data_IF_886544749231
#
_entry.id   IF_886544749231
#
_cell.length_a   1.000
_cell.length_b   1.000
_cell.length_c   1.000
_cell.angle_alpha   90.00
_cell.angle_beta   90.00
_cell.angle_gamma   90.00
#
_symmetry.space_group_name_H-M   'P 1'
#
loop_
_entity.id
_entity.type
_entity.pdbx_description
1 polymer ?
#
# COMPACT_ATOMS: atom_id res chain seq x y z
N UNK A 1 -4.37 42.28 -28.38
CA UNK A 1 -4.07 41.87 -27.58
C UNK A 1 -3.26 40.76 -26.70
N UNK A 2 -1.98 41.16 -26.44
CA UNK A 2 -0.82 40.34 -26.28
C UNK A 2 -1.08 39.23 -25.40
N UNK A 3 -0.28 38.15 -25.50
CA UNK A 3 -0.11 36.94 -25.05
C UNK A 3 -1.09 36.16 -23.99
N UNK A 4 -0.73 34.86 -24.46
CA UNK A 4 -1.36 33.78 -23.91
C UNK A 4 -0.54 32.76 -24.50
N UNK A 5 0.83 32.87 -24.22
CA UNK A 5 1.96 31.56 -24.43
C UNK A 5 1.82 30.49 -23.97
N UNK A 6 0.70 29.35 -25.04
CA UNK A 6 0.53 28.11 -24.69
C UNK A 6 2.42 27.48 -24.31
N UNK A 7 2.60 28.05 -23.59
CA UNK A 7 4.05 26.92 -23.26
C UNK A 7 3.73 25.64 -23.32
N UNK A 8 4.30 25.38 -24.21
CA UNK A 8 4.00 23.98 -24.32
C UNK A 8 5.38 23.14 -24.19
N UNK A 9 5.25 22.66 -22.80
CA UNK A 9 6.38 22.11 -21.80
C UNK A 9 6.32 20.83 -23.49
N UNK A 10 7.86 21.26 -23.63
CA UNK A 10 8.84 20.63 -24.32
C UNK A 10 8.77 18.99 -23.75
N UNK A 11 7.86 18.27 -22.68
CA UNK A 11 8.83 17.05 -22.44
C UNK A 11 9.16 16.01 -23.11
N UNK A 12 10.32 15.99 -23.01
CA UNK A 12 11.52 15.22 -23.52
C UNK A 12 10.75 13.42 -23.40
N UNK A 13 11.12 12.96 -24.73
CA UNK A 13 9.92 11.60 -24.83
C UNK A 13 10.40 10.66 -24.12
N UNK A 14 11.78 10.54 -23.19
CA UNK A 14 12.68 9.56 -22.16
C UNK A 14 11.27 10.06 -20.71
N UNK A 15 11.17 11.28 -20.60
CA UNK A 15 9.89 11.33 -19.37
C UNK A 15 8.81 10.67 -19.47
N UNK A 16 8.27 10.66 -20.90
CA UNK A 16 7.11 10.43 -20.82
C UNK A 16 6.74 8.54 -20.86
N UNK A 17 7.98 8.50 -21.27
CA UNK A 17 8.32 6.79 -20.85
C UNK A 17 8.46 6.34 -19.79
N UNK A 18 9.13 7.17 -19.15
CA UNK A 18 9.37 6.63 -17.25
C UNK A 18 7.93 6.93 -16.66
N UNK A 19 7.11 7.57 -16.75
CA UNK A 19 6.13 8.09 -16.29
C UNK A 19 4.96 6.59 -16.50
N UNK A 20 5.20 6.38 -17.88
CA UNK A 20 4.20 5.52 -18.29
C UNK A 20 4.53 4.41 -18.41
N UNK A 21 5.73 4.02 -18.04
CA UNK A 21 6.48 2.82 -17.05
C UNK A 21 5.88 2.84 -15.53
N UNK A 22 5.97 3.52 -14.79
CA UNK A 22 5.58 3.72 -13.78
C UNK A 22 4.12 3.67 -13.49
N UNK A 23 3.43 4.23 -14.34
CA UNK A 23 1.96 4.04 -14.24
C UNK A 23 1.61 2.44 -14.04
N UNK A 24 2.22 1.65 -15.42
CA UNK A 24 2.01 0.53 -15.82
C UNK A 24 2.43 -0.52 -14.40
N UNK A 25 3.54 -0.12 -14.22
CA UNK A 25 3.92 -1.19 -13.07
C UNK A 25 3.27 -0.90 -11.94
N UNK A 26 2.53 0.90 -11.56
CA UNK A 26 1.82 0.87 -10.33
C UNK A 26 0.44 -0.12 -10.34
N UNK A 27 -0.30 -0.07 -11.31
CA UNK A 27 -1.31 -0.69 -11.75
C UNK A 27 -1.27 -2.11 -12.13
N UNK A 28 -0.63 -2.73 -12.31
CA UNK A 28 -0.13 -4.24 -12.11
C UNK A 28 0.39 -4.44 -10.63
N UNK A 29 0.52 -3.34 -9.92
CA UNK A 29 0.58 -3.93 -8.31
C UNK A 29 -0.12 -3.64 -7.69
N UNK A 30 -0.79 -2.43 -8.06
CA UNK A 30 -2.89 -2.73 -7.39
C UNK A 30 -3.50 -3.97 -7.73
N UNK A 31 -3.93 -4.18 -8.84
CA UNK A 31 -3.68 -5.41 -9.28
C UNK A 31 -3.65 -6.63 -8.29
N UNK A 32 -2.32 -6.95 -8.27
CA UNK A 32 -1.52 -7.78 -7.00
C UNK A 32 -1.88 -7.60 -6.16
N UNK A 33 -2.30 -6.54 -5.19
CA UNK A 33 -2.23 -6.13 -4.17
C UNK A 33 -3.57 -6.54 -3.74
N UNK A 34 -4.48 -6.24 -4.56
CA UNK A 34 -5.94 -5.76 -4.66
C UNK A 34 -6.39 -7.49 -4.43
N UNK A 35 -5.51 -8.55 -5.12
CA UNK A 35 -5.81 -9.93 -5.39
C UNK A 35 -5.72 -10.63 -4.00
N UNK A 36 -4.32 -9.78 -3.36
CA UNK A 36 -4.07 -10.55 -2.04
C UNK A 36 -4.73 -9.98 -1.04
N UNK A 37 -5.52 -8.96 -1.11
CA UNK A 37 -6.28 -8.60 0.40
C UNK A 37 -7.48 -9.62 0.09
N UNK A 38 -8.03 -9.42 -1.12
CA UNK A 38 -9.28 -10.03 -1.76
C UNK A 38 -9.47 -12.28 -1.15
N UNK A 39 -7.68 -12.30 -1.30
CA UNK A 39 -7.53 -14.04 -0.93
C UNK A 39 -7.76 -13.65 0.23
N UNK A 40 -6.92 -13.11 1.32
CA UNK A 40 -7.05 -12.50 2.47
C UNK A 40 -8.52 -12.81 3.07
N UNK A 41 -9.37 -11.55 2.77
CA UNK A 41 -10.70 -11.91 2.89
C UNK A 41 -11.26 -13.55 3.11
N UNK A 42 -11.34 -14.41 1.80
CA UNK A 42 -12.01 -15.36 1.30
C UNK A 42 -11.03 -16.05 2.30
N UNK A 43 -10.31 -16.14 2.82
CA UNK A 43 -9.64 -17.22 3.67
C UNK A 43 -10.32 -16.69 5.75
N UNK A 44 -10.18 -15.78 5.93
CA UNK A 44 -10.81 -15.51 6.70
C UNK A 44 -12.49 -15.59 6.93
N UNK A 45 -12.99 -15.37 6.03
CA UNK A 45 -14.70 -15.67 5.86
C UNK A 45 -15.00 -16.90 5.70
N UNK A 46 -13.49 -18.37 5.23
CA UNK A 46 -13.51 -19.59 5.24
C UNK A 46 -13.32 -20.08 6.96
N UNK A 47 -12.38 -19.52 7.26
CA UNK A 47 -12.35 -19.61 8.68
C UNK A 47 -13.12 -19.49 10.11
N UNK A 48 -13.90 -18.19 9.48
CA UNK A 48 -15.54 -17.87 10.26
C UNK A 48 -16.31 -18.74 10.23
N UNK A 49 -16.82 -19.21 9.08
CA UNK A 49 -17.83 -20.25 8.55
C UNK A 49 -17.25 -21.13 9.22
N UNK A 50 -16.08 -22.08 9.07
CA UNK A 50 -15.55 -23.26 9.50
C UNK A 50 -15.90 -23.23 11.39
N UNK A 51 -15.16 -21.84 11.84
CA UNK A 51 -15.72 -21.94 13.69
C UNK A 51 -17.07 -21.88 13.71
N UNK A 52 -17.86 -21.00 13.05
CA UNK A 52 -19.07 -20.97 13.64
C UNK A 52 -20.29 -22.56 13.22
N UNK A 53 -19.93 -23.10 12.65
CA UNK A 53 -20.43 -24.27 12.39
C UNK A 53 -20.07 -25.49 12.93
N UNK A 54 -18.71 -25.60 12.42
CA UNK A 54 -17.87 -27.06 13.19
C UNK A 54 -17.29 -27.26 14.58
N UNK A 55 -17.25 -26.13 15.20
CA UNK A 55 -16.09 -25.69 16.68
C UNK A 55 -14.68 -25.82 16.15
N UNK A 56 -14.16 -26.00 15.28
CA UNK A 56 -12.72 -26.46 14.96
C UNK A 56 -12.21 -24.87 14.42
N UNK A 57 -10.87 -24.91 14.47
CA UNK A 57 -10.16 -23.76 13.73
C UNK A 57 -9.16 -24.67 12.88
N UNK A 58 -8.74 -24.27 12.06
CA UNK A 58 -7.60 -24.37 10.95
C UNK A 58 -6.60 -23.33 11.68
N UNK A 59 -5.89 -24.47 12.43
CA UNK A 59 -4.21 -24.18 13.01
C UNK A 59 -3.57 -23.46 11.90
N UNK A 60 -3.02 -21.76 11.68
CA UNK A 60 -2.67 -21.29 10.98
C UNK A 60 -3.31 -20.76 10.10
N UNK A 61 -4.57 -20.67 9.89
CA UNK A 61 -5.44 -19.56 8.80
C UNK A 61 -5.43 -18.29 9.20
N UNK A 62 -5.42 -17.80 10.47
CA UNK A 62 -4.99 -16.24 11.19
C UNK A 62 -3.52 -15.80 10.94
N UNK A 63 -2.94 -16.96 11.16
CA UNK A 63 -1.49 -16.10 10.65
C UNK A 63 -1.29 -16.35 8.97
N UNK A 64 -1.51 -17.30 8.58
CA UNK A 64 -1.74 -17.20 6.37
C UNK A 64 -2.32 -15.62 6.38
N UNK A 65 -3.32 -15.23 7.08
CA UNK A 65 -4.55 -14.04 6.45
C UNK A 65 -3.61 -12.85 6.89
N UNK A 66 -3.14 -12.73 8.18
CA UNK A 66 -2.20 -11.45 8.69
C UNK A 66 -1.22 -11.33 7.50
N UNK A 67 -0.29 -12.67 7.14
CA UNK A 67 0.47 -12.32 6.42
C UNK A 67 0.39 -12.09 4.87
N UNK A 68 -0.74 -12.23 4.54
CA UNK A 68 -1.33 -12.04 3.15
C UNK A 68 -1.84 -10.15 3.08
N UNK A 69 -2.72 -10.15 4.27
CA UNK A 69 -3.10 -8.78 4.53
C UNK A 69 -1.88 -7.86 4.44
N UNK A 70 -0.88 -8.10 5.41
CA UNK A 70 0.88 -7.55 5.31
C UNK A 70 1.22 -7.33 3.57
N UNK A 71 1.33 -8.42 3.21
CA UNK A 71 1.98 -8.13 1.98
C UNK A 71 0.87 -7.62 0.76
N UNK A 72 -0.16 -8.08 0.65
CA UNK A 72 -1.11 -7.37 0.19
C UNK A 72 -0.95 -5.56 0.36
N UNK A 73 -1.36 -5.14 1.57
CA UNK A 73 -1.26 -3.84 1.94
C UNK A 73 0.07 -3.27 1.50
N UNK A 74 0.64 -3.90 1.27
CA UNK A 74 2.51 -3.35 0.99
C UNK A 74 2.31 -2.90 -0.83
N UNK A 75 1.61 -3.91 -1.05
CA UNK A 75 1.53 -2.89 -2.93
C UNK A 75 0.18 -2.37 -2.63
N UNK A 76 -0.88 -2.52 -2.40
CA UNK A 76 -2.07 -1.29 -2.44
C UNK A 76 -1.36 0.27 -2.09
N UNK A 77 -0.52 0.24 -1.11
CA UNK A 77 0.13 1.11 -0.32
C UNK A 77 0.89 2.15 -1.23
N UNK A 78 2.10 1.11 -2.18
CA UNK A 78 2.71 1.56 -2.62
C UNK A 78 1.92 2.20 -4.46
N UNK A 79 0.49 1.85 -4.73
CA UNK A 79 -0.02 2.19 -5.61
C UNK A 79 -1.13 3.20 -5.20
N UNK A 80 -1.53 3.21 -4.12
CA UNK A 80 -2.48 4.76 -3.78
C UNK A 80 -1.53 5.58 -3.56
N UNK A 81 -0.34 5.87 -3.03
CA UNK A 81 0.66 6.95 -2.74
C UNK A 81 1.19 7.56 -4.35
N UNK A 82 1.05 6.64 -5.45
CA UNK A 82 1.66 7.10 -6.91
C UNK A 82 0.45 7.70 -7.40
N UNK A 83 -1.27 7.07 -7.19
CA UNK A 83 -2.23 7.58 -8.23
C UNK A 83 -2.85 8.80 -6.78
N UNK A 84 -1.98 9.37 -5.61
CA UNK A 84 -2.60 10.14 -4.71
C UNK A 84 -4.08 9.74 -4.35
N UNK A 85 -4.50 8.29 -4.56
CA UNK A 85 -6.09 7.44 -4.36
C UNK A 85 -6.37 7.87 -2.74
N UNK A 86 -5.62 8.75 -1.81
CA UNK A 86 -5.78 9.18 -0.43
C UNK A 86 -7.46 9.70 -0.33
N UNK A 87 -7.96 9.06 0.08
CA UNK A 87 -9.43 9.18 0.48
C UNK A 87 -9.57 10.62 1.23
N UNK A 88 -9.63 12.00 0.55
CA UNK A 88 -9.27 13.39 0.93
C UNK A 88 -10.95 13.15 1.45
N UNK A 89 -10.95 13.84 2.46
CA UNK A 89 -12.50 14.40 2.87
C UNK A 89 -12.91 15.57 2.55
N UNK A 90 -13.50 15.53 1.53
CA UNK A 90 -14.16 16.09 0.39
C UNK A 90 -15.15 17.19 1.36
N UNK A 91 -16.07 16.88 2.05
CA UNK A 91 -16.49 17.77 2.90
C UNK A 91 -15.48 18.85 4.13
N UNK A 92 -14.05 19.10 4.24
CA UNK A 92 -13.15 20.02 4.78
C UNK A 92 -13.02 20.74 3.86
N UNK A 93 -12.74 20.68 2.18
CA UNK A 93 -12.47 21.38 1.48
C UNK A 93 -13.23 22.46 0.79
N UNK A 94 -14.87 22.24 1.30
CA UNK A 94 -15.47 23.37 1.05
C UNK A 94 -15.56 24.66 1.25
N UNK A 95 -14.58 24.39 2.69
CA UNK A 95 -14.62 25.96 3.87
C UNK A 95 -13.16 26.05 3.53
N UNK A 96 -11.88 25.67 3.13
CA UNK A 96 -10.80 25.92 3.18
C UNK A 96 -10.06 26.43 2.14
N UNK A 97 -9.42 27.29 1.62
CA UNK A 97 -8.70 27.88 0.53
C UNK A 97 -7.33 27.19 -0.20
N UNK A 98 -7.59 26.73 -1.05
CA UNK A 98 -7.04 25.98 -2.35
C UNK A 98 -5.80 25.60 -2.04
N UNK A 99 -5.20 26.77 -1.78
CA UNK A 99 -3.36 26.55 -1.19
C UNK A 99 -3.37 25.74 -0.05
N UNK A 100 -4.27 26.19 0.88
CA UNK A 100 -4.03 25.49 2.55
C UNK A 100 -3.91 24.20 2.01
N UNK A 101 -5.30 23.60 1.37
CA UNK A 101 -5.50 21.94 0.99
C UNK A 101 -4.41 21.17 0.23
N UNK A 102 -3.84 22.00 -0.91
CA UNK A 102 -2.22 21.55 -0.91
C UNK A 102 -1.16 21.41 -0.40
N UNK A 103 -1.00 22.07 1.00
CA UNK A 103 -0.06 22.03 1.55
C UNK A 103 -0.14 20.80 2.71
N UNK A 104 -1.38 20.82 3.13
CA UNK A 104 -1.86 19.68 3.88
C UNK A 104 -2.28 18.14 3.21
N UNK A 105 -2.24 18.26 1.85
CA UNK A 105 -2.26 17.26 1.27
C UNK A 105 -0.77 16.62 0.85
N UNK A 106 0.21 17.63 0.59
CA UNK A 106 1.55 17.69 0.73
C UNK A 106 2.13 16.60 1.62
N UNK A 107 2.10 17.27 2.66
CA UNK A 107 2.18 17.67 4.00
C UNK A 107 2.02 15.91 4.60
N UNK A 108 0.92 15.54 4.14
CA UNK A 108 -0.08 14.11 4.83
C UNK A 108 0.83 12.86 3.85
N UNK A 109 0.88 13.13 2.34
CA UNK A 109 1.81 12.94 1.45
C UNK A 109 3.34 12.24 1.90
N UNK A 110 3.75 13.44 2.57
CA UNK A 110 5.26 13.26 3.63
C UNK A 110 5.64 12.37 4.50
N UNK A 111 4.27 13.14 5.10
CA UNK A 111 4.59 12.25 6.62
C UNK A 111 4.28 10.41 6.73
N UNK A 112 3.39 10.36 5.67
CA UNK A 112 3.24 9.17 4.97
C UNK A 112 4.12 8.02 4.79
N UNK A 113 5.00 8.93 3.75
CA UNK A 113 6.42 8.22 3.21
C UNK A 113 7.39 8.15 4.14
N UNK A 114 7.33 9.16 5.22
CA UNK A 114 8.40 8.71 6.26
C UNK A 114 7.87 7.54 7.20
N UNK A 115 6.95 7.39 7.63
CA UNK A 115 6.30 6.17 8.35
C UNK A 115 6.81 4.79 7.56
N UNK A 116 6.14 5.08 6.06
CA UNK A 116 6.30 3.50 5.58
C UNK A 116 8.04 3.33 5.28
N UNK A 117 8.78 3.76 5.12
CA UNK A 117 10.26 4.15 5.04
C UNK A 117 11.05 4.09 6.37
N UNK A 118 10.47 4.14 7.38
CA UNK A 118 10.45 3.67 9.38
C UNK A 118 10.38 2.86 9.46
N UNK A 119 9.04 1.99 8.83
CA UNK A 119 8.86 0.65 8.87
C UNK A 119 9.97 -0.28 8.20
N UNK A 120 10.11 -0.17 6.86
CA UNK A 120 11.22 -0.58 5.94
C UNK A 120 12.52 -0.63 6.89
N UNK A 121 12.67 0.45 6.88
CA UNK A 121 14.14 -0.03 7.75
C UNK A 121 14.75 -0.73 9.30
N UNK A 122 12.79 -0.53 10.02
CA UNK A 122 13.14 -1.27 11.14
C UNK A 122 12.86 -3.01 10.72
N UNK A 123 12.28 -3.03 9.44
CA UNK A 123 11.83 -4.15 9.40
C UNK A 123 13.05 -4.98 8.11
N UNK A 124 13.70 -4.44 7.72
CA UNK A 124 15.23 -5.35 7.75
C UNK A 124 16.28 -5.50 8.49
N UNK A 125 16.08 -4.42 9.48
CA UNK A 125 17.15 -4.69 10.84
C UNK A 125 16.68 -5.75 11.50
N UNK A 126 15.14 -6.44 11.41
CA UNK A 126 14.55 -7.36 12.37
C UNK A 126 14.94 -8.59 11.69
N UNK A 127 14.86 -8.48 10.03
CA UNK A 127 15.46 -9.15 8.96
C UNK A 127 16.37 -9.88 9.06
N UNK A 128 17.34 -8.88 9.23
CA UNK A 128 19.25 -8.92 9.08
C UNK A 128 19.03 -10.00 10.57
N UNK A 129 18.12 -9.25 11.44
CA UNK A 129 19.30 -10.59 13.01
C UNK A 129 18.73 -11.07 12.96
N UNK A 130 17.43 -11.75 12.35
CA UNK A 130 16.71 -13.19 12.53
C UNK A 130 17.25 -14.08 11.24
N UNK A 131 18.07 -13.40 10.59
CA UNK A 131 19.20 -14.20 9.45
C UNK A 131 19.88 -14.63 9.90
N UNK A 132 21.27 -14.11 11.03
CA UNK A 132 22.37 -14.21 11.33
C UNK A 132 21.80 -15.36 12.73
N UNK A 133 20.76 -15.08 13.55
CA UNK A 133 20.44 -16.12 14.04
C UNK A 133 19.92 -17.23 14.25
N UNK A 134 19.32 -17.74 12.82
CA UNK A 134 18.76 -18.69 12.11
C UNK A 134 17.03 -18.66 13.35
N UNK A 135 16.68 -17.57 13.41
CA UNK A 135 15.60 -17.68 14.21
C UNK A 135 14.22 -18.28 13.73
N UNK A 136 13.37 -19.11 13.56
CA UNK A 136 12.34 -19.42 12.97
C UNK A 136 11.38 -18.82 13.72
N UNK A 137 9.61 -18.43 13.14
CA UNK A 137 8.60 -18.12 13.99
C UNK A 137 8.49 -19.08 14.84
N UNK A 138 8.02 -19.30 16.51
CA UNK A 138 7.35 -19.66 16.94
C UNK A 138 5.91 -20.21 17.05
N UNK A 139 5.36 -20.02 15.58
CA UNK A 139 4.11 -20.58 15.46
C UNK A 139 3.82 -21.61 15.16
N UNK A 140 2.64 -22.40 15.40
CA UNK A 140 1.48 -23.39 15.04
C UNK A 140 2.56 -24.52 12.84
N UNK A 141 3.11 -22.75 12.59
CA UNK A 141 2.98 -23.52 11.15
C UNK A 141 4.71 -24.18 11.30
N UNK A 142 5.17 -23.87 12.09
CA UNK A 142 7.12 -23.81 12.22
C UNK A 142 7.53 -25.06 13.01
N UNK A 143 6.46 -25.56 12.70
CA UNK A 143 6.91 -27.45 12.69
C UNK A 143 6.52 -28.26 12.12
#
# INVERSE_FOLDING_TARGET
VPGIGTRSYYAKPQMDHLIGLARRLARYGAWFGGILILGAAVVISVEIIIRKFFIMSIGGADELSTFALAIGSAWAFSFTMLERAHVRIESLYVVLPTRLCALIDAIAQLIFTIIIALMAWYGFQVFSSSWSMSSRTLSPLAT
#
